data_IF_569997878875
#
_entry.id   IF_569997878875
#
_cell.length_a   1.000
_cell.length_b   1.000
_cell.length_c   1.000
_cell.angle_alpha   90.00
_cell.angle_beta   90.00
_cell.angle_gamma   90.00
#
_symmetry.space_group_name_H-M   'P 1'
#
loop_
_entity.id
_entity.type
_entity.pdbx_description
1 polymer ?
#
# COMPACT_ATOMS: atom_id res chain seq x y z
N UNK A 1 -71.36 -6.05 -3.51
CA UNK A 1 -72.81 -5.26 -3.89
C UNK A 1 -72.79 -5.82 -5.27
N UNK A 2 -74.04 -5.59 -6.13
CA UNK A 2 -74.23 -5.76 -7.32
C UNK A 2 -74.40 -7.20 -6.89
N UNK A 3 -76.32 -8.16 -7.13
CA UNK A 3 -77.22 -8.10 -8.29
C UNK A 3 -76.51 -8.68 -9.62
N UNK A 4 -77.36 -9.47 -10.21
CA UNK A 4 -78.93 -10.06 -9.65
C UNK A 4 -79.69 -11.41 -10.73
N UNK A 5 -80.27 -11.87 -10.42
CA UNK A 5 -80.98 -12.73 -11.05
C UNK A 5 -80.78 -13.55 -11.95
N UNK A 6 -80.54 -14.76 -11.30
CA UNK A 6 -81.25 -16.31 -12.50
C UNK A 6 -82.43 -16.02 -12.18
N UNK A 7 -82.66 -16.11 -13.02
CA UNK A 7 -84.55 -16.46 -13.48
C UNK A 7 -85.40 -17.43 -13.66
N UNK A 8 -84.89 -18.29 -12.20
CA UNK A 8 -85.84 -19.84 -12.29
C UNK A 8 -87.12 -19.56 -12.60
N UNK A 9 -87.80 -19.90 -13.65
CA UNK A 9 -88.96 -20.09 -14.60
C UNK A 9 -90.07 -20.59 -13.22
N UNK A 10 -91.16 -19.94 -12.65
CA UNK A 10 -92.19 -20.09 -11.92
C UNK A 10 -92.91 -20.68 -13.35
N UNK A 11 -93.33 -21.60 -13.48
CA UNK A 11 -94.52 -21.87 -14.39
C UNK A 11 -95.56 -22.06 -13.22
N UNK A 12 -97.02 -21.09 -13.71
CA UNK A 12 -98.14 -20.86 -13.15
C UNK A 12 -99.20 -22.60 -12.49
N UNK A 13 -98.74 -22.77 -11.68
CA UNK A 13 -99.35 -24.17 -11.14
C UNK A 13 -100.69 -23.80 -10.64
N UNK A 14 -101.67 -23.49 -11.16
CA UNK A 14 -102.96 -22.96 -10.56
C UNK A 14 -103.99 -24.00 -9.96
N UNK A 15 -103.32 -24.61 -9.21
CA UNK A 15 -103.51 -25.81 -8.19
C UNK A 15 -103.33 -25.43 -7.05
N UNK A 16 -104.65 -25.38 -6.04
CA UNK A 16 -104.58 -25.07 -4.38
C UNK A 16 -103.49 -25.89 -3.94
N UNK A 17 -102.68 -24.95 -2.70
CA UNK A 17 -101.83 -25.72 -1.86
C UNK A 17 -101.72 -26.80 -1.46
N UNK A 18 -103.58 -27.24 -1.01
CA UNK A 18 -103.88 -28.08 -0.32
C UNK A 18 -103.62 -29.52 -0.98
N UNK A 19 -104.03 -29.12 -2.46
CA UNK A 19 -104.02 -30.66 -3.04
C UNK A 19 -102.30 -31.25 -3.46
N UNK A 20 -101.60 -30.59 -3.72
CA UNK A 20 -99.75 -30.65 -3.56
C UNK A 20 -99.82 -31.08 -2.28
N UNK A 21 -100.40 -31.07 -1.10
CA UNK A 21 -100.20 -32.04 0.22
C UNK A 21 -101.02 -33.39 0.35
N UNK A 22 -101.09 -33.51 -0.74
CA UNK A 22 -102.24 -34.42 -0.87
C UNK A 22 -103.35 -34.91 -0.25
N UNK A 23 -103.60 -34.34 0.46
CA UNK A 23 -104.69 -33.81 1.38
C UNK A 23 -106.54 -33.63 0.47
N UNK A 24 -106.70 -34.37 0.22
CA UNK A 24 -108.10 -34.49 -0.86
C UNK A 24 -109.34 -34.41 0.77
N UNK A 25 -109.65 -33.32 1.07
CA UNK A 25 -111.08 -33.13 2.32
C UNK A 25 -111.59 -33.35 1.75
N UNK A 26 -112.49 -34.02 2.16
CA UNK A 26 -114.15 -33.79 2.08
C UNK A 26 -114.57 -33.40 3.51
N UNK A 27 -114.58 -32.18 3.52
CA UNK A 27 -115.21 -31.51 4.48
C UNK A 27 -116.75 -31.95 5.37
N UNK A 28 -117.23 -33.07 4.96
CA UNK A 28 -118.57 -33.13 5.62
C UNK A 28 -117.87 -34.93 6.58
N UNK A 29 -116.50 -35.47 6.22
CA UNK A 29 -116.31 -36.74 6.95
C UNK A 29 -115.17 -36.31 8.32
N UNK A 30 -115.86 -36.37 9.51
CA UNK A 30 -114.90 -36.67 10.45
C UNK A 30 -112.95 -37.56 10.51
N UNK A 31 -113.46 -38.63 9.77
CA UNK A 31 -112.33 -38.99 9.45
C UNK A 31 -111.08 -38.54 8.58
N UNK A 32 -111.75 -37.56 7.52
CA UNK A 32 -111.03 -36.83 6.72
C UNK A 32 -110.25 -35.66 7.74
N UNK A 33 -111.09 -35.04 8.66
CA UNK A 33 -110.45 -34.04 9.47
C UNK A 33 -109.65 -34.64 10.65
N UNK A 34 -110.25 -35.95 10.98
CA UNK A 34 -108.92 -36.32 11.94
C UNK A 34 -107.35 -36.83 11.22
N UNK A 35 -107.47 -37.47 9.78
CA UNK A 35 -106.66 -37.71 9.03
C UNK A 35 -105.59 -35.89 9.02
N UNK A 36 -106.32 -35.26 8.83
CA UNK A 36 -105.60 -34.16 8.32
C UNK A 36 -105.10 -33.49 9.00
N UNK A 37 -105.46 -33.28 10.16
CA UNK A 37 -105.11 -32.93 11.73
C UNK A 37 -103.65 -34.11 12.11
N UNK A 38 -103.85 -35.08 11.79
CA UNK A 38 -102.54 -36.07 11.89
C UNK A 38 -101.42 -35.79 10.67
N UNK A 39 -101.97 -35.60 9.64
CA UNK A 39 -101.18 -35.22 9.18
C UNK A 39 -100.21 -33.61 8.51
N UNK A 40 -100.88 -32.62 9.53
CA UNK A 40 -100.23 -31.75 9.98
C UNK A 40 -99.21 -31.66 10.92
N UNK A 41 -100.08 -32.59 11.90
CA UNK A 41 -98.87 -32.94 13.02
C UNK A 41 -97.73 -33.91 12.79
N UNK A 42 -97.49 -34.32 11.43
CA UNK A 42 -96.55 -35.34 11.34
C UNK A 42 -95.46 -34.17 10.41
N UNK A 43 -96.10 -32.96 9.63
CA UNK A 43 -95.43 -32.42 9.16
C UNK A 43 -94.71 -30.85 10.18
N UNK A 44 -95.59 -31.18 11.14
CA UNK A 44 -95.10 -29.98 12.14
C UNK A 44 -93.65 -30.39 12.57
N UNK A 45 -93.60 -31.94 12.98
CA UNK A 45 -92.64 -33.25 13.39
C UNK A 45 -91.75 -32.82 12.69
N UNK A 46 -91.88 -32.30 11.51
CA UNK A 46 -90.97 -32.52 10.35
C UNK A 46 -89.93 -31.11 10.50
N UNK A 47 -90.70 -29.64 10.01
CA UNK A 47 -90.25 -28.74 10.18
C UNK A 47 -89.26 -28.47 11.74
N UNK A 48 -90.08 -29.10 12.65
CA UNK A 48 -89.10 -28.86 14.13
C UNK A 48 -87.98 -29.77 13.91
N UNK A 49 -87.97 -30.88 13.78
CA UNK A 49 -86.69 -32.04 13.00
C UNK A 49 -85.78 -30.98 12.04
N UNK A 50 -86.31 -30.68 10.58
CA UNK A 50 -85.81 -29.72 9.85
C UNK A 50 -85.17 -28.36 10.29
N UNK A 51 -85.83 -27.81 11.20
CA UNK A 51 -85.15 -26.60 11.95
C UNK A 51 -84.12 -26.91 12.60
N UNK A 52 -84.29 -28.00 13.50
CA UNK A 52 -83.05 -28.08 14.45
C UNK A 52 -81.54 -28.73 13.84
N UNK A 53 -82.07 -28.94 13.05
CA UNK A 53 -80.91 -29.63 11.91
C UNK A 53 -80.31 -29.01 11.51
N UNK A 54 -80.91 -27.57 10.51
CA UNK A 54 -80.22 -26.32 9.81
C UNK A 54 -79.73 -25.49 11.06
N UNK A 55 -80.63 -25.01 12.45
CA UNK A 55 -79.44 -24.60 13.31
C UNK A 55 -78.60 -25.55 13.79
N UNK A 56 -77.89 -26.69 14.03
CA UNK A 56 -76.98 -27.55 13.89
C UNK A 56 -76.07 -27.00 13.23
N UNK A 57 -76.60 -27.12 12.09
CA UNK A 57 -75.54 -26.66 11.10
C UNK A 57 -75.16 -24.80 11.23
N UNK A 58 -75.97 -24.23 11.37
CA UNK A 58 -75.58 -22.91 11.25
C UNK A 58 -74.79 -22.40 12.62
N UNK A 59 -74.76 -23.34 13.40
CA UNK A 59 -73.66 -23.14 14.83
C UNK A 59 -72.48 -24.35 14.89
N UNK A 60 -72.37 -25.20 13.63
CA UNK A 60 -71.13 -25.88 13.71
C UNK A 60 -70.47 -24.97 12.31
N UNK A 61 -71.55 -24.55 11.64
CA UNK A 61 -70.60 -23.47 10.56
C UNK A 61 -70.01 -22.16 11.12
N UNK A 62 -70.31 -21.34 12.15
CA UNK A 62 -70.14 -20.59 12.84
C UNK A 62 -68.80 -20.96 13.71
N UNK A 63 -68.98 -21.82 14.48
CA UNK A 63 -67.64 -22.35 15.35
C UNK A 63 -66.46 -22.69 14.52
N UNK A 64 -66.57 -22.97 13.30
CA UNK A 64 -65.80 -23.68 12.25
C UNK A 64 -64.96 -22.37 11.57
N UNK A 65 -66.18 -20.89 11.27
CA UNK A 65 -65.29 -19.85 10.95
C UNK A 65 -64.61 -19.17 11.83
N UNK A 66 -65.37 -19.46 13.64
CA UNK A 66 -64.37 -18.78 14.40
C UNK A 66 -63.05 -19.05 14.62
N UNK A 67 -62.98 -21.06 14.69
CA UNK A 67 -62.02 -21.39 14.77
C UNK A 67 -60.81 -21.29 13.86
N UNK A 68 -61.35 -20.94 12.42
CA UNK A 68 -60.51 -20.46 11.32
C UNK A 68 -59.85 -19.19 11.28
N UNK A 69 -60.38 -18.05 12.07
CA UNK A 69 -60.70 -16.92 12.20
C UNK A 69 -59.21 -16.88 13.25
N UNK A 70 -59.29 -17.80 14.09
CA UNK A 70 -58.01 -17.56 15.28
C UNK A 70 -57.06 -18.42 15.44
N UNK A 71 -57.00 -19.02 14.06
CA UNK A 71 -55.57 -19.67 13.85
C UNK A 71 -55.39 -18.54 12.64
N UNK A 72 -55.79 -17.79 11.62
CA UNK A 72 -55.52 -16.75 10.62
C UNK A 72 -54.68 -15.80 11.67
N UNK A 73 -55.46 -15.32 12.91
CA UNK A 73 -55.22 -14.14 13.96
C UNK A 73 -54.12 -14.67 14.45
N UNK A 74 -53.78 -15.94 15.29
CA UNK A 74 -52.73 -16.72 15.85
C UNK A 74 -51.45 -16.69 14.60
N UNK A 75 -51.38 -17.23 13.13
CA UNK A 75 -50.12 -17.13 12.00
C UNK A 75 -50.14 -15.87 12.04
N UNK A 76 -50.84 -14.74 12.13
CA UNK A 76 -50.17 -13.62 11.94
C UNK A 76 -49.11 -12.77 12.49
N UNK A 77 -49.73 -13.36 14.32
CA UNK A 77 -49.02 -12.50 15.60
C UNK A 77 -47.91 -13.13 15.16
N UNK A 78 -47.53 -14.83 15.15
CA UNK A 78 -46.24 -15.46 15.07
C UNK A 78 -45.46 -15.09 13.73
N UNK A 79 -45.94 -14.17 12.45
CA UNK A 79 -45.51 -13.67 11.28
C UNK A 79 -44.74 -12.25 12.07
N UNK A 80 -45.59 -11.45 13.06
CA UNK A 80 -45.51 -10.55 13.01
C UNK A 80 -44.22 -10.60 13.97
N UNK A 81 -43.45 -11.87 14.92
CA UNK A 81 -43.14 -12.32 16.07
C UNK A 81 -41.97 -12.63 15.69
N UNK A 82 -41.39 -12.71 14.22
CA UNK A 82 -40.61 -13.61 13.83
C UNK A 82 -39.99 -12.33 12.58
N UNK A 83 -40.87 -10.96 12.14
CA UNK A 83 -40.18 -9.49 11.50
C UNK A 83 -39.39 -9.04 12.90
N UNK A 84 -40.10 -9.03 14.40
CA UNK A 84 -39.45 -8.26 14.72
C UNK A 84 -38.34 -8.56 15.56
N UNK A 85 -38.50 -10.48 15.74
CA UNK A 85 -36.71 -10.97 16.09
C UNK A 85 -35.80 -10.36 15.01
N UNK A 86 -36.39 -11.08 13.69
CA UNK A 86 -35.54 -10.24 12.64
C UNK A 86 -34.98 -9.00 12.26
N UNK A 87 -35.52 -8.20 12.36
CA UNK A 87 -35.24 -6.77 12.41
C UNK A 87 -34.46 -6.06 14.28
N UNK A 88 -34.69 -6.76 15.42
CA UNK A 88 -33.86 -6.70 16.65
C UNK A 88 -32.54 -7.30 15.82
N UNK A 89 -32.26 -8.59 15.04
CA UNK A 89 -31.13 -9.08 14.58
C UNK A 89 -30.32 -8.22 14.04
N UNK A 90 -31.07 -7.94 12.68
CA UNK A 90 -30.58 -6.87 11.68
C UNK A 90 -30.23 -5.54 12.47
N UNK A 91 -30.40 -5.09 13.65
CA UNK A 91 -30.28 -3.71 14.36
C UNK A 91 -28.91 -4.26 15.35
N UNK A 92 -28.98 -5.07 15.53
CA UNK A 92 -27.67 -5.55 16.18
C UNK A 92 -26.33 -6.02 15.47
N UNK A 93 -26.58 -6.37 14.29
CA UNK A 93 -25.92 -6.56 13.53
C UNK A 93 -25.47 -5.18 12.69
N UNK A 94 -26.23 -4.16 12.54
CA UNK A 94 -25.96 -2.91 11.82
C UNK A 94 -24.90 -2.64 13.50
N UNK A 95 -25.61 -2.50 14.48
CA UNK A 95 -24.87 -2.07 15.40
C UNK A 95 -23.34 -2.77 15.56
N UNK A 96 -23.05 -4.06 15.47
CA UNK A 96 -21.78 -4.75 15.73
C UNK A 96 -21.01 -4.02 14.66
N UNK A 97 -21.47 -3.79 13.01
CA UNK A 97 -20.67 -3.40 11.94
C UNK A 97 -20.39 -1.61 12.11
N UNK A 98 -20.89 -0.84 12.76
CA UNK A 98 -20.44 0.62 13.47
C UNK A 98 -19.94 0.41 14.05
N UNK A 99 -19.49 -0.70 15.42
CA UNK A 99 -18.65 -0.41 16.49
C UNK A 99 -17.03 -1.12 16.00
N UNK A 100 -17.42 -2.40 14.92
CA UNK A 100 -16.18 -2.31 14.06
C UNK A 100 -15.39 -1.56 13.10
N UNK A 101 -16.23 -0.57 12.59
CA UNK A 101 -16.01 0.06 11.68
C UNK A 101 -15.51 1.42 12.76
N UNK A 102 -15.98 1.95 13.73
CA UNK A 102 -14.82 2.78 14.88
C UNK A 102 -13.90 2.33 15.46
N UNK A 103 -13.69 0.67 16.14
CA UNK A 103 -12.67 0.00 15.59
C UNK A 103 -11.18 0.42 14.79
N UNK A 104 -11.88 -0.07 13.60
CA UNK A 104 -11.01 -0.05 12.27
C UNK A 104 -10.54 1.87 12.35
N UNK A 105 -11.30 2.38 12.41
CA UNK A 105 -11.44 3.93 12.28
C UNK A 105 -10.30 3.94 13.30
N UNK A 106 -10.28 4.05 14.89
CA UNK A 106 -9.06 4.26 15.58
C UNK A 106 -7.77 3.66 15.69
N UNK A 107 -7.87 2.16 14.92
CA UNK A 107 -6.94 1.36 15.09
C UNK A 107 -6.26 1.57 13.69
N UNK A 108 -7.19 2.39 12.92
CA UNK A 108 -5.80 2.73 11.68
C UNK A 108 -4.10 3.56 12.29
N UNK A 109 -3.27 3.15 12.28
CA UNK A 109 -1.72 3.40 12.61
C UNK A 109 -1.25 4.95 12.62
N UNK A 110 -2.47 5.26 12.18
CA UNK A 110 -1.94 7.02 12.05
C UNK A 110 -1.12 7.33 13.37
N UNK A 111 -1.51 7.35 14.59
CA UNK A 111 -0.72 7.87 15.78
C UNK A 111 0.47 7.51 16.17
N UNK A 112 0.58 5.99 15.50
CA UNK A 112 1.93 5.61 15.51
C UNK A 112 3.40 5.63 14.18
N UNK A 113 2.39 6.16 13.03
CA UNK A 113 2.85 7.54 12.22
C UNK A 113 3.18 8.12 11.93
N UNK A 114 2.43 9.14 13.33
CA UNK A 114 2.48 10.40 13.41
C UNK A 114 4.04 10.26 14.48
N UNK A 115 3.64 9.06 15.41
CA UNK A 115 4.87 9.27 16.53
C UNK A 115 6.46 9.17 15.61
N UNK A 116 6.77 8.05 14.55
CA UNK A 116 7.61 7.96 13.78
C UNK A 116 8.13 9.10 13.26
N UNK A 117 6.74 9.89 12.51
CA UNK A 117 7.27 10.59 11.81
C UNK A 117 7.75 11.93 12.78
N UNK A 118 7.04 12.05 13.55
CA UNK A 118 8.05 13.22 14.58
C UNK A 118 8.97 12.71 15.28
N UNK A 119 9.44 11.17 15.58
CA UNK A 119 10.64 10.79 15.90
C UNK A 119 11.66 11.63 14.04
N UNK A 120 11.36 11.17 13.61
CA UNK A 120 12.24 11.45 11.87
C UNK A 120 12.60 13.10 12.10
N UNK A 121 11.42 13.88 12.44
CA UNK A 121 11.32 15.23 12.62
C UNK A 121 12.45 15.50 13.86
N UNK A 122 12.62 15.30 14.94
CA UNK A 122 13.56 15.39 15.92
C UNK A 122 15.18 14.92 15.86
N UNK A 123 15.14 14.02 14.58
CA UNK A 123 16.44 13.42 14.10
C UNK A 123 17.25 14.04 13.34
N UNK A 124 16.14 14.31 12.37
CA UNK A 124 17.21 15.48 11.57
C UNK A 124 17.09 16.91 11.74
N UNK A 125 16.46 17.19 13.20
CA UNK A 125 16.59 18.62 13.57
C UNK A 125 18.25 18.37 14.77
N UNK A 126 18.60 17.09 15.06
CA UNK A 126 19.61 16.87 15.79
C UNK A 126 20.69 16.79 15.20
N UNK A 127 20.40 16.15 14.08
CA UNK A 127 21.59 16.04 12.94
C UNK A 127 22.10 17.16 12.20
N UNK A 128 21.06 18.23 11.81
CA UNK A 128 21.61 19.12 10.97
C UNK A 128 22.00 19.89 12.07
N UNK A 129 22.07 19.93 13.96
CA UNK A 129 22.39 21.06 14.62
C UNK A 129 23.86 20.44 14.57
N UNK A 130 24.24 18.98 14.75
CA UNK A 130 25.36 18.35 14.88
C UNK A 130 26.63 18.77 13.48
N UNK A 131 25.67 18.70 12.19
CA UNK A 131 26.35 19.20 10.89
C UNK A 131 26.64 20.28 11.47
N UNK A 132 26.39 21.45 11.57
CA UNK A 132 26.40 22.94 12.05
C UNK A 132 27.44 23.34 12.99
N UNK A 133 27.20 22.00 14.04
CA UNK A 133 28.86 22.00 14.78
C UNK A 133 29.86 22.01 14.75
N UNK A 134 30.06 20.19 13.62
CA UNK A 134 30.74 20.36 13.14
C UNK A 134 31.61 21.35 11.98
N UNK A 135 30.76 21.94 11.17
CA UNK A 135 30.64 22.90 10.14
C UNK A 135 31.63 24.25 10.65
N UNK A 136 31.37 24.61 11.72
CA UNK A 136 31.35 25.36 13.06
C UNK A 136 33.12 25.42 13.45
N UNK A 137 33.47 24.27 13.53
CA UNK A 137 34.66 23.66 14.07
C UNK A 137 35.45 24.05 13.56
N UNK A 138 35.53 23.50 12.00
CA UNK A 138 36.00 23.35 10.89
C UNK A 138 36.37 24.69 10.07
N UNK A 139 35.27 25.71 10.59
CA UNK A 139 35.11 27.15 10.28
C UNK A 139 36.22 27.82 10.90
N UNK A 140 36.59 27.06 12.61
CA UNK A 140 37.41 28.23 13.50
C UNK A 140 39.11 27.56 13.17
N UNK A 141 38.51 26.63 12.61
CA UNK A 141 39.93 25.66 12.76
C UNK A 141 41.20 26.40 11.25
N UNK A 142 40.13 26.19 10.30
CA UNK A 142 40.38 26.47 8.83
C UNK A 142 40.56 28.38 9.26
N UNK A 143 40.04 29.40 9.89
CA UNK A 143 40.76 30.14 10.40
C UNK A 143 41.86 30.41 11.24
N UNK A 144 42.05 29.28 12.30
CA UNK A 144 43.27 29.38 12.86
C UNK A 144 44.12 29.01 11.88
N UNK A 145 44.37 27.81 11.31
CA UNK A 145 45.28 28.03 10.03
C UNK A 145 45.79 28.64 8.96
N UNK A 146 44.46 29.76 8.73
CA UNK A 146 44.85 30.84 7.93
C UNK A 146 45.94 31.87 8.80
N UNK A 147 44.97 32.00 9.84
CA UNK A 147 46.29 32.97 10.84
C UNK A 147 47.85 32.30 10.77
N UNK A 148 47.75 31.03 11.29
CA UNK A 148 48.93 30.79 11.61
C UNK A 148 49.88 30.56 10.06
N UNK A 149 49.40 30.33 8.91
CA UNK A 149 50.10 30.50 7.55
C UNK A 149 49.87 32.02 7.19
N UNK A 150 49.50 32.83 7.90
CA UNK A 150 50.28 34.38 7.51
C UNK A 150 50.81 34.63 8.74
N UNK A 151 51.06 34.35 9.95
CA UNK A 151 52.13 34.74 10.56
C UNK A 151 53.42 33.89 10.22
N UNK A 152 53.54 32.99 9.81
CA UNK A 152 54.96 32.44 9.33
C UNK A 152 55.24 32.92 7.68
N UNK A 153 54.04 33.66 7.18
CA UNK A 153 54.80 34.43 6.08
C UNK A 153 54.89 35.78 6.12
N UNK A 154 54.97 36.16 7.62
CA UNK A 154 55.00 37.38 8.14
C UNK A 154 56.86 36.99 8.57
N UNK A 155 57.19 36.12 9.60
CA UNK A 155 58.70 35.87 9.91
C UNK A 155 59.52 35.50 8.75
N UNK A 156 58.93 34.50 7.79
CA UNK A 156 59.61 34.36 6.23
C UNK A 156 60.36 35.42 5.33
N UNK A 157 59.44 36.75 5.38
CA UNK A 157 59.89 37.67 5.25
C UNK A 157 60.93 38.17 6.03
N UNK A 158 60.63 38.57 6.91
CA UNK A 158 61.40 39.40 8.02
C UNK A 158 62.88 38.29 8.18
N UNK A 159 62.49 36.76 8.12
CA UNK A 159 64.02 36.43 7.87
C UNK A 159 64.92 36.59 6.27
N UNK A 160 64.12 36.72 5.45
CA UNK A 160 64.88 36.93 3.69
C UNK A 160 65.53 38.17 4.09
N UNK A 161 64.53 39.30 4.63
CA UNK A 161 65.53 40.88 5.02
C UNK A 161 66.33 40.43 6.02
N UNK A 162 66.61 40.05 6.79
CA UNK A 162 67.60 39.61 7.47
C UNK A 162 68.66 39.13 6.73
N UNK A 163 68.63 37.70 5.95
CA UNK A 163 69.91 37.44 5.34
C UNK A 163 70.24 38.33 4.12
N UNK A 164 69.44 39.75 4.10
CA UNK A 164 70.03 39.96 2.87
C UNK A 164 70.54 41.13 3.50
N UNK A 165 70.37 41.89 4.55
CA UNK A 165 71.46 42.48 5.23
C UNK A 165 72.57 42.23 5.70
N UNK A 166 72.52 40.80 6.16
CA UNK A 166 73.80 39.70 6.76
C UNK A 166 74.47 39.43 5.42
N UNK A 167 73.88 39.91 3.94
CA UNK A 167 74.89 39.49 2.81
C UNK A 167 75.42 40.44 2.45
N UNK A 168 74.39 41.95 2.65
CA UNK A 168 75.56 43.21 2.68
C UNK A 168 76.36 43.72 3.39
N UNK A 169 76.50 43.49 4.78
CA UNK A 169 77.38 43.65 5.97
C UNK A 169 78.83 42.67 5.40
N UNK A 170 78.11 41.44 4.64
CA UNK A 170 79.54 40.56 4.42
C UNK A 170 80.22 40.78 3.19
N UNK A 171 79.62 41.79 2.04
CA UNK A 171 80.06 41.83 0.75
C UNK A 171 80.91 43.20 1.51
N UNK A 172 80.76 44.09 1.98
CA UNK A 172 81.53 45.38 2.61
C UNK A 172 82.20 44.69 3.67
N UNK A 173 82.46 43.92 4.37
CA UNK A 173 83.24 42.91 4.83
C UNK A 173 84.74 42.56 4.23
N UNK A 174 83.90 42.00 3.15
CA UNK A 174 84.69 41.74 1.80
C UNK A 174 85.69 42.78 1.15
N UNK A 175 84.65 43.77 0.48
CA UNK A 175 85.44 44.90 -0.08
C UNK A 175 86.64 45.47 0.73
N UNK A 176 86.41 45.50 2.43
CA UNK A 176 87.11 46.15 3.27
C UNK A 176 88.61 45.25 3.65
N UNK A 177 88.26 43.75 3.18
CA UNK A 177 89.70 43.11 3.36
C UNK A 177 90.19 43.20 1.99
N UNK A 178 89.73 43.37 1.04
CA UNK A 178 90.30 43.34 -0.06
C UNK A 178 91.38 44.55 -0.02
N UNK A 179 90.99 45.80 0.17
CA UNK A 179 91.50 47.29 0.11
C UNK A 179 92.70 46.81 1.43
N UNK A 180 92.66 46.18 2.32
CA UNK A 180 93.32 45.73 3.17
C UNK A 180 94.62 44.67 2.57
N UNK A 181 94.30 43.96 1.90
CA UNK A 181 95.18 42.72 1.62
C UNK A 181 95.76 43.83 0.00
N UNK A 182 95.60 44.90 -0.75
CA UNK A 182 96.20 45.97 -1.38
C UNK A 182 96.78 46.71 -0.90
N UNK A 183 96.53 47.24 0.33
CA UNK A 183 97.61 48.12 1.21
C UNK A 183 98.33 47.42 1.91
N UNK A 184 98.31 46.13 2.18
CA UNK A 184 99.50 45.13 2.78
C UNK A 184 100.47 44.60 1.39
N UNK A 185 100.40 44.05 0.77
CA UNK A 185 100.89 44.04 -0.73
C UNK A 185 101.89 45.61 -1.13
N UNK A 186 101.24 46.77 -0.83
CA UNK A 186 101.69 48.26 -1.52
C UNK A 186 102.77 48.06 -0.41
N UNK A 187 102.73 47.90 1.01
CA UNK A 187 103.64 47.69 1.70
C UNK A 187 104.82 47.06 2.56
N UNK A 188 104.40 46.04 1.52
CA UNK A 188 105.69 44.60 0.96
C UNK A 188 106.18 45.20 0.33
N UNK A 189 105.82 45.29 -1.50
CA UNK A 189 106.50 45.48 -1.97
C UNK A 189 107.42 47.19 -2.11
N UNK A 190 106.67 48.20 -0.89
CA UNK A 190 107.78 49.18 -0.61
C UNK A 190 108.88 48.87 -0.02
N UNK A 191 108.70 48.09 1.07
CA UNK A 191 109.70 47.49 1.73
C UNK A 191 110.79 46.17 1.05
N UNK A 192 110.20 45.62 0.08
CA UNK A 192 111.28 45.13 -1.10
C UNK A 192 111.63 46.11 -2.02
N UNK A 193 111.37 46.99 -2.04
CA UNK A 193 112.47 48.43 -3.15
C UNK A 193 112.96 48.96 -2.12
N UNK A 194 113.05 49.14 -0.60
CA UNK A 194 113.58 49.58 0.45
C UNK A 194 114.71 48.71 0.39
N UNK A 195 114.50 47.42 0.49
CA UNK A 195 116.02 46.13 1.12
C UNK A 195 116.58 46.48 -0.31
N UNK A 196 115.90 46.35 -1.55
CA UNK A 196 116.35 46.07 -3.35
C UNK A 196 117.90 47.43 -3.24
N UNK A 197 117.36 48.78 -2.24
CA UNK A 197 118.51 49.62 -2.44
C UNK A 197 119.93 49.64 -2.15
N UNK A 198 121.00 50.03 -2.59
CA UNK A 198 122.42 49.91 -2.07
C UNK A 198 123.06 50.25 -1.13
N UNK A 199 123.69 49.84 0.20
CA UNK A 199 123.63 50.56 1.52
C UNK A 199 124.66 51.88 1.80
N UNK A 200 123.94 52.69 2.41
CA UNK A 200 124.38 54.00 2.51
C UNK A 200 124.90 53.55 4.18
N UNK A 201 126.25 53.24 4.59
CA UNK A 201 127.06 52.57 5.58
C UNK A 201 127.01 53.92 6.96
N UNK A 202 126.57 53.23 7.96
CA UNK A 202 126.38 54.19 9.31
C UNK A 202 126.31 53.01 10.34
N UNK A 203 127.43 53.44 11.38
CA UNK A 203 128.05 52.46 12.30
C UNK A 203 127.48 52.74 13.69
N UNK A 204 127.80 51.83 14.77
CA UNK A 204 127.89 51.68 16.19
C UNK A 204 126.36 51.37 16.72
N UNK A 205 126.29 50.10 17.20
CA UNK A 205 126.37 49.61 18.81
C UNK A 205 125.20 49.97 19.63
N UNK A 206 124.79 49.38 20.87
CA UNK A 206 125.25 48.50 21.35
C UNK A 206 123.87 47.14 21.91
N UNK A 207 124.26 46.55 22.49
CA UNK A 207 123.11 45.05 23.19
C UNK A 207 121.82 45.43 23.58
N UNK A 208 121.50 44.35 23.64
CA UNK A 208 121.25 42.88 23.79
C UNK A 208 120.24 42.46 24.00
N UNK A 209 120.38 40.95 24.03
CA UNK A 209 119.73 40.07 25.22
C UNK A 209 118.21 39.47 24.61
N UNK A 210 118.25 38.10 24.62
CA UNK A 210 117.71 37.08 24.32
C UNK A 210 116.73 36.25 25.60
N UNK A 211 115.69 35.56 25.72
CA UNK A 211 115.30 34.71 25.05
C UNK A 211 114.31 33.88 24.76
N UNK A 212 113.94 32.51 23.80
CA UNK A 212 114.30 31.65 23.14
C UNK A 212 114.12 30.30 24.16
N UNK A 213 112.71 29.35 23.43
CA UNK A 213 112.38 28.18 23.53
C UNK A 213 111.97 28.06 22.57
N UNK A 214 112.69 26.62 21.58
CA UNK A 214 112.12 25.30 21.54
C UNK A 214 110.69 25.06 21.78
N UNK A 215 110.36 23.84 20.73
CA UNK A 215 110.96 23.11 19.75
C UNK A 215 109.93 22.52 18.49
N UNK A 216 109.88 22.42 17.26
CA UNK A 216 110.67 20.81 16.61
C UNK A 216 109.72 19.86 16.74
N UNK A 217 109.87 18.99 15.50
CA UNK A 217 109.55 17.72 15.20
C UNK A 217 107.87 17.71 15.38
N UNK A 218 107.36 15.97 14.55
CA UNK A 218 107.06 15.84 12.95
C UNK A 218 106.52 14.36 13.11
N UNK A 219 105.98 14.00 11.94
CA UNK A 219 105.58 12.67 11.73
C UNK A 219 105.09 13.26 10.20
N UNK A 220 105.26 12.51 8.77
CA UNK A 220 104.85 11.37 8.68
C UNK A 220 104.15 10.32 8.57
N UNK A 221 102.68 9.28 7.60
CA UNK A 221 102.60 8.55 7.78
C UNK A 221 101.09 8.55 8.40
N UNK A 222 99.70 7.71 7.61
CA UNK A 222 99.87 6.94 6.44
C UNK A 222 98.05 6.72 6.21
N UNK A 223 97.74 6.49 5.41
CA UNK A 223 97.27 5.84 4.26
C UNK A 223 95.71 5.05 5.97
N UNK A 224 94.30 5.08 5.40
CA UNK A 224 93.23 4.60 4.66
C UNK A 224 92.63 5.07 4.06
N UNK A 225 91.70 4.08 3.30
CA UNK A 225 90.33 3.94 2.46
C UNK A 225 89.41 3.68 3.96
N UNK A 226 88.34 4.84 3.45
CA UNK A 226 86.71 3.83 3.13
C UNK A 226 85.77 4.54 2.31
N UNK A 227 85.48 3.61 1.41
CA UNK A 227 84.17 4.43 0.67
C UNK A 227 82.84 4.23 1.38
N UNK A 228 81.89 5.45 0.98
CA UNK A 228 80.43 5.55 1.36
C UNK A 228 79.94 6.80 0.96
N UNK A 229 79.01 7.02 0.28
CA UNK A 229 78.29 7.95 0.16
C UNK A 229 76.79 7.36 1.17
N UNK A 230 76.16 8.62 1.39
CA UNK A 230 75.08 8.47 1.62
C UNK A 230 74.44 9.62 0.91
N UNK A 231 73.37 10.07 -0.07
CA UNK A 231 72.95 10.80 -0.30
C UNK A 231 72.12 11.62 0.43
N UNK A 232 71.15 13.11 -0.06
CA UNK A 232 70.29 13.73 0.11
C UNK A 232 69.13 13.28 0.43
N UNK A 233 67.92 12.93 1.19
CA UNK A 233 66.60 12.26 1.34
C UNK A 233 65.69 13.34 1.85
N UNK A 234 64.96 13.28 1.21
CA UNK A 234 64.11 14.49 1.59
C UNK A 234 62.88 13.65 2.78
N UNK A 235 61.76 14.36 3.75
CA UNK A 235 61.43 13.97 4.67
C UNK A 235 59.96 14.03 4.05
N UNK A 236 59.89 13.77 2.95
CA UNK A 236 58.57 13.37 2.59
C UNK A 236 58.27 11.86 1.66
N UNK A 237 57.02 11.07 1.33
CA UNK A 237 56.65 10.40 0.67
C UNK A 237 57.88 8.85 1.00
N UNK A 238 56.91 8.23 2.46
CA UNK A 238 56.22 6.94 2.14
C UNK A 238 55.48 6.92 3.46
N UNK A 239 54.56 6.72 3.65
CA UNK A 239 53.32 6.31 4.46
C UNK A 239 51.96 5.21 4.50
N UNK A 240 51.78 5.24 2.48
CA UNK A 240 50.32 5.08 2.80
C UNK A 240 50.85 4.06 1.62
N UNK A 241 51.75 2.60 1.98
CA UNK A 241 51.69 1.39 0.90
C UNK A 241 52.00 0.01 1.56
N UNK A 242 51.14 -0.27 2.79
CA UNK A 242 50.74 -1.52 3.32
C UNK A 242 49.97 -1.97 3.21
N UNK A 243 49.42 -3.11 3.23
CA UNK A 243 48.29 -4.20 2.82
C UNK A 243 47.40 -4.01 1.88
N UNK A 244 47.59 -4.38 0.46
CA UNK A 244 46.99 -4.80 -0.39
C UNK A 244 46.77 -6.08 -0.68
N UNK A 245 46.69 -7.50 0.14
CA UNK A 245 45.41 -8.44 0.06
C UNK A 245 44.89 -9.47 0.66
N UNK A 246 43.51 -9.99 0.90
CA UNK A 246 42.95 -10.59 0.69
C UNK A 246 41.68 -10.33 0.46
N UNK A 247 40.73 -11.45 -0.29
CA UNK A 247 39.58 -11.69 -1.05
C UNK A 247 38.58 -12.62 -0.34
N UNK A 248 37.63 -11.59 -1.15
CA UNK A 248 36.13 -12.47 -0.36
C UNK A 248 35.35 -11.83 0.00
N UNK A 249 33.92 -11.01 -0.06
CA UNK A 249 33.38 -11.57 -1.52
C UNK A 249 32.53 -10.37 -1.52
N UNK A 250 31.60 -10.21 -2.43
CA UNK A 250 29.91 -9.35 -2.72
C UNK A 250 30.11 -8.35 -1.84
N UNK A 251 28.89 -7.28 -3.07
CA UNK A 251 28.76 -7.27 -4.58
C UNK A 251 28.18 -5.97 -4.61
N UNK A 252 28.31 -5.54 -6.25
CA UNK A 252 28.28 -3.96 -6.65
C UNK A 252 27.32 -3.43 -6.47
N UNK A 253 27.58 -2.15 -6.50
CA UNK A 253 26.48 -1.12 -6.77
C UNK A 253 27.05 0.41 -7.65
N UNK A 254 26.48 0.41 -8.74
CA UNK A 254 26.47 1.53 -9.84
C UNK A 254 25.70 2.50 -9.73
N UNK A 255 26.33 3.58 -9.05
CA UNK A 255 26.55 5.22 -9.47
C UNK A 255 26.75 5.05 -10.96
N UNK A 256 26.74 5.60 -12.33
CA UNK A 256 26.15 7.38 -12.10
C UNK A 256 25.73 7.99 -13.70
N UNK A 257 25.36 9.09 -13.39
CA UNK A 257 24.52 10.36 -13.38
C UNK A 257 23.54 10.56 -14.12
N UNK A 258 23.28 12.10 -14.40
CA UNK A 258 22.27 12.93 -14.67
C UNK A 258 22.19 13.29 -16.16
N UNK A 259 21.03 13.67 -16.78
CA UNK A 259 20.65 15.12 -16.93
C UNK A 259 19.23 15.21 -17.47
N UNK A 260 19.38 16.49 -17.50
CA UNK A 260 17.91 16.92 -17.68
C UNK A 260 17.11 16.95 -19.43
N UNK A 261 16.00 17.02 -20.22
CA UNK A 261 16.04 17.79 -20.82
C UNK A 261 13.94 17.55 -21.13
N UNK A 262 13.42 18.90 -21.11
CA UNK A 262 12.78 19.06 -21.76
C UNK A 262 11.50 18.35 -22.38
N UNK A 263 10.04 18.62 -22.57
CA UNK A 263 9.17 17.97 -23.24
C UNK A 263 9.15 17.98 -24.78
N UNK A 264 8.36 17.50 -25.61
CA UNK A 264 7.14 17.90 -26.36
C UNK A 264 5.99 16.41 -26.60
N UNK A 265 4.79 16.53 -26.99
CA UNK A 265 3.74 15.79 -27.28
C UNK A 265 4.35 14.97 -28.17
N UNK A 266 3.73 13.84 -28.34
CA UNK A 266 3.31 12.93 -29.55
C UNK A 266 1.57 13.04 -30.10
N UNK A 267 0.99 13.77 -30.21
CA UNK A 267 -0.65 13.51 -30.91
C UNK A 267 -0.80 12.10 -31.25
N UNK A 268 -1.66 11.37 -31.48
CA UNK A 268 -2.83 9.80 -32.24
C UNK A 268 -2.28 8.84 -31.49
N UNK A 269 -2.77 7.76 -31.68
CA UNK A 269 -4.30 8.32 -31.56
C UNK A 269 -4.99 6.89 -31.40
N UNK A 270 -6.70 6.89 -30.87
CA UNK A 270 -7.58 6.21 -30.23
C UNK A 270 -7.91 5.21 -30.82
N UNK A 271 -8.25 3.56 -31.22
CA UNK A 271 -9.35 2.67 -31.34
C UNK A 271 -10.36 3.43 -31.04
N UNK A 272 -11.46 3.87 -31.78
CA UNK A 272 -12.78 3.92 -30.88
C UNK A 272 -13.67 2.01 -30.81
N UNK A 273 -13.89 2.78 -29.32
CA UNK A 273 -14.90 1.89 -28.53
C UNK A 273 -15.87 2.50 -28.69
N UNK A 274 -17.06 1.44 -29.72
CA UNK A 274 -18.31 1.43 -29.39
C UNK A 274 -18.75 1.17 -28.18
N UNK A 275 -20.11 1.96 -27.78
CA UNK A 275 -21.21 1.55 -26.66
C UNK A 275 -21.78 2.71 -26.22
N UNK A 276 -22.63 2.66 -27.37
CA UNK A 276 -24.01 3.52 -27.03
C UNK A 276 -25.13 2.95 -26.57
N UNK A 277 -25.05 2.75 -25.08
CA UNK A 277 -26.05 2.13 -24.14
C UNK A 277 -26.82 3.14 -24.02
N UNK A 278 -28.00 3.75 -24.68
CA UNK A 278 -28.70 5.10 -23.96
C UNK A 278 -29.84 4.65 -23.17
N UNK A 279 -29.87 5.67 -21.68
CA UNK A 279 -30.71 5.33 -20.66
C UNK A 279 -32.35 5.31 -21.56
N UNK A 280 -32.43 3.70 -20.96
CA UNK A 280 -33.88 3.05 -21.48
C UNK A 280 -35.04 3.47 -20.47
N UNK A 281 -35.45 5.19 -20.52
CA UNK A 281 -36.57 5.63 -19.87
C UNK A 281 -37.72 5.41 -20.81
N UNK A 282 -38.79 5.00 -20.45
CA UNK A 282 -39.76 4.11 -21.35
C UNK A 282 -41.53 5.07 -20.78
N UNK A 283 -42.76 5.11 -20.90
CA UNK A 283 -43.40 6.43 -20.73
C UNK A 283 -43.89 5.13 -19.97
N UNK A 284 -45.63 6.18 -19.63
CA UNK A 284 -46.77 5.72 -19.32
C UNK A 284 -47.66 5.51 -20.16
N UNK A 285 -49.12 4.54 -19.69
CA UNK A 285 -49.59 4.27 -20.72
C UNK A 285 -49.55 3.05 -21.33
N UNK A 286 -50.28 2.11 -21.92
CA UNK A 286 -51.68 2.20 -22.13
C UNK A 286 -52.26 1.11 -21.48
N UNK A 287 -53.82 0.42 -21.66
CA UNK A 287 -54.41 -0.47 -21.35
C UNK A 287 -54.73 -1.96 -22.07
N UNK A 288 -54.44 -2.92 -21.22
CA UNK A 288 -55.68 -3.81 -21.62
C UNK A 288 -55.08 -5.88 -20.85
N UNK A 289 -56.14 -6.55 -20.35
CA UNK A 289 -56.10 -7.23 -19.50
C UNK A 289 -56.11 -8.51 -20.06
N UNK A 290 -55.45 -9.86 -20.37
CA UNK A 290 -55.71 -11.12 -20.45
C UNK A 290 -56.18 -11.86 -18.95
N UNK A 291 -57.15 -12.39 -19.34
CA UNK A 291 -57.95 -12.98 -17.79
C UNK A 291 -57.13 -14.50 -18.45
N UNK A 292 -57.17 -15.12 -16.78
CA UNK A 292 -56.70 -16.59 -16.98
C UNK A 292 -56.36 -16.42 -14.96
N UNK A 293 -57.32 -17.24 -14.71
CA UNK A 293 -57.58 -17.79 -13.49
C UNK A 293 -56.67 -18.76 -12.89
N UNK A 294 -55.42 -18.59 -11.70
CA UNK A 294 -55.26 -19.62 -10.85
C UNK A 294 -55.07 -19.15 -9.66
N UNK A 295 -55.15 -19.94 -8.62
CA UNK A 295 -54.91 -19.60 -7.61
C UNK A 295 -53.77 -20.99 -7.47
N UNK A 296 -52.33 -20.56 -6.62
CA UNK A 296 -51.83 -21.43 -5.87
C UNK A 296 -50.17 -20.97 -5.41
N UNK A 297 -50.05 -21.14 -4.79
CA UNK A 297 -48.62 -21.24 -3.99
C UNK A 297 -47.48 -20.15 -4.05
N UNK A 298 -47.10 -19.64 -3.37
CA UNK A 298 -45.65 -19.22 -3.25
C UNK A 298 -44.54 -19.79 -3.83
N UNK A 299 -43.73 -19.49 -5.06
CA UNK A 299 -42.57 -20.58 -5.33
C UNK A 299 -41.75 -20.41 -6.07
N UNK A 300 -40.21 -20.61 -5.22
CA UNK A 300 -38.73 -19.81 -5.24
C UNK A 300 -37.90 -20.10 -6.69
N UNK A 301 -38.82 -20.59 -7.74
CA UNK A 301 -38.44 -20.97 -8.78
C UNK A 301 -37.38 -20.19 -9.92
N UNK A 302 -37.89 -18.95 -9.82
CA UNK A 302 -36.57 -17.99 -10.35
C UNK A 302 -35.29 -17.87 -9.73
N UNK A 303 -35.26 -17.87 -8.00
CA UNK A 303 -33.97 -17.99 -7.75
C UNK A 303 -32.53 -19.20 -7.89
N UNK A 304 -33.11 -20.26 -8.41
CA UNK A 304 -32.73 -21.32 -8.69
C UNK A 304 -32.55 -21.42 -10.30
N UNK A 305 -32.83 -20.57 -10.93
CA UNK A 305 -32.42 -20.54 -12.13
C UNK A 305 -31.61 -19.21 -12.30
N UNK A 306 -31.96 -18.45 -11.48
CA UNK A 306 -30.68 -17.00 -11.80
C UNK A 306 -29.67 -17.24 -11.24
N UNK A 307 -29.36 -18.12 -10.32
CA UNK A 307 -28.22 -18.92 -9.80
C UNK A 307 -27.32 -19.69 -10.59
N UNK A 308 -28.15 -20.40 -11.62
CA UNK A 308 -27.58 -21.66 -12.51
C UNK A 308 -27.18 -20.95 -13.90
N UNK A 309 -27.70 -19.68 -14.17
CA UNK A 309 -27.08 -18.82 -15.15
C UNK A 309 -25.95 -17.79 -14.87
N UNK A 310 -25.91 -17.03 -13.36
CA UNK A 310 -24.03 -16.88 -12.82
C UNK A 310 -23.46 -17.95 -12.85
N UNK A 311 -23.77 -19.38 -12.26
CA UNK A 311 -22.64 -20.18 -12.57
C UNK A 311 -21.99 -20.77 -13.41
N UNK A 312 -23.27 -20.94 -14.90
CA UNK A 312 -22.54 -20.96 -15.72
C UNK A 312 -21.48 -19.87 -16.84
N UNK A 313 -22.18 -18.10 -16.29
CA UNK A 313 -21.14 -17.50 -16.78
C UNK A 313 -19.42 -16.99 -16.34
N UNK A 314 -19.84 -17.60 -14.76
CA UNK A 314 -18.99 -17.57 -14.28
C UNK A 314 -17.30 -18.96 -14.75
N UNK A 315 -18.11 -19.80 -15.22
CA UNK A 315 -17.84 -21.03 -15.36
C UNK A 315 -17.18 -20.85 -17.27
N UNK A 316 -17.96 -20.23 -17.71
CA UNK A 316 -17.47 -19.48 -19.20
C UNK A 316 -16.69 -18.62 -19.14
N UNK A 317 -15.88 -17.43 -18.40
CA UNK A 317 -15.33 -16.54 -17.72
C UNK A 317 -14.00 -17.81 -17.14
N UNK A 318 -14.78 -18.85 -16.46
CA UNK A 318 -13.26 -19.37 -16.85
C UNK A 318 -12.35 -20.25 -17.66
N UNK A 319 -12.78 -20.87 -18.88
CA UNK A 319 -12.59 -21.51 -19.64
C UNK A 319 -12.09 -20.39 -20.48
N UNK A 320 -12.63 -19.27 -20.79
CA UNK A 320 -11.52 -17.91 -21.03
C UNK A 320 -10.43 -17.54 -20.82
N UNK A 321 -10.48 -17.21 -19.27
CA UNK A 321 -8.97 -17.34 -18.52
C UNK A 321 -8.28 -18.19 -18.70
N UNK A 322 -8.63 -19.69 -18.42
CA UNK A 322 -7.87 -20.68 -19.00
C UNK A 322 -7.05 -20.60 -20.79
N UNK A 323 -8.11 -20.32 -21.57
CA UNK A 323 -7.67 -20.32 -22.95
C UNK A 323 -6.39 -19.11 -22.83
N UNK A 324 -6.89 -17.75 -22.56
CA UNK A 324 -6.47 -16.75 -22.23
C UNK A 324 -4.60 -17.25 -21.33
N UNK A 325 -4.71 -17.55 -20.51
CA UNK A 325 -3.25 -18.34 -19.78
C UNK A 325 -2.80 -19.29 -20.87
N UNK A 326 -3.42 -19.84 -21.52
CA UNK A 326 -2.56 -20.88 -22.92
C UNK A 326 -1.94 -20.38 -23.72
N UNK A 327 -2.73 -18.79 -24.00
CA UNK A 327 -2.58 -18.17 -25.11
C UNK A 327 -1.42 -17.17 -24.84
N UNK A 328 -0.83 -16.61 -23.44
CA UNK A 328 0.14 -15.83 -23.07
C UNK A 328 1.09 -17.25 -23.04
N UNK A 329 1.24 -18.36 -22.31
CA UNK A 329 2.31 -19.23 -22.56
C UNK A 329 2.57 -19.62 -23.90
N UNK A 330 2.03 -19.64 -24.87
CA UNK A 330 1.99 -20.52 -26.16
C UNK A 330 2.64 -18.91 -26.68
N UNK A 331 2.07 -17.45 -26.97
CA UNK A 331 3.05 -16.03 -27.01
C UNK A 331 4.09 -16.39 -26.54
N UNK A 332 4.36 -16.30 -25.47
CA UNK A 332 5.72 -16.18 -24.82
C UNK A 332 7.21 -16.79 -24.91
N UNK A 333 6.46 -17.95 -25.88
CA UNK A 333 6.82 -19.48 -25.95
C UNK A 333 7.83 -18.63 -28.32
N UNK A 334 6.79 -18.08 -28.40
CA UNK A 334 6.47 -17.79 -30.22
C UNK A 334 7.37 -16.72 -29.96
N UNK A 335 7.18 -15.53 -29.32
CA UNK A 335 7.66 -14.14 -29.93
C UNK A 335 8.65 -13.66 -29.07
N UNK A 336 9.36 -14.32 -27.90
CA UNK A 336 10.32 -13.79 -26.86
C UNK A 336 10.29 -12.50 -26.18
N UNK A 337 8.50 -12.78 -25.88
CA UNK A 337 8.18 -11.35 -24.92
C UNK A 337 9.08 -11.16 -23.31
N UNK A 338 9.37 -10.35 -23.19
CA UNK A 338 10.16 -9.79 -21.67
C UNK A 338 9.45 -10.85 -20.52
N UNK A 339 10.34 -11.75 -19.85
CA UNK A 339 10.45 -12.86 -19.15
C UNK A 339 9.15 -12.13 -17.59
N UNK A 340 9.55 -10.69 -17.62
CA UNK A 340 8.82 -10.01 -16.66
C UNK A 340 7.32 -9.50 -17.12
N UNK A 341 7.49 -9.23 -18.19
CA UNK A 341 5.60 -9.38 -18.66
C UNK A 341 5.24 -10.30 -19.16
N UNK A 342 5.74 -11.34 -18.89
CA UNK A 342 5.34 -12.98 -19.55
C UNK A 342 4.52 -12.77 -17.69
N UNK A 343 5.26 -12.93 -16.81
CA UNK A 343 5.25 -13.63 -15.80
C UNK A 343 4.01 -12.43 -14.56
N UNK A 344 4.29 -11.79 -14.79
CA UNK A 344 3.16 -10.46 -14.59
C UNK A 344 2.02 -10.94 -15.56
N UNK A 345 1.86 -11.17 -16.00
CA UNK A 345 0.28 -11.28 -17.05
C UNK A 345 -0.11 -12.97 -16.51
N UNK A 346 0.62 -14.00 -16.29
CA UNK A 346 0.60 -14.79 -16.24
C UNK A 346 0.02 -15.01 -14.52
N UNK A 347 0.84 -14.61 -13.82
CA UNK A 347 0.33 -14.23 -12.36
C UNK A 347 -1.26 -13.50 -12.04
N UNK A 348 -1.19 -12.52 -12.91
CA UNK A 348 -2.80 -11.71 -12.96
C UNK A 348 -3.51 -12.43 -13.14
N UNK A 349 -3.14 -13.59 -14.34
CA UNK A 349 -5.06 -14.28 -14.61
C UNK A 349 -4.74 -15.64 -13.78
N UNK A 350 -3.53 -16.07 -13.32
CA UNK A 350 -3.88 -17.52 -12.28
C UNK A 350 -4.69 -16.68 -11.41
N UNK A 351 -4.47 -15.37 -10.66
CA UNK A 351 -5.02 -15.03 -9.45
C UNK A 351 -6.54 -14.53 -9.72
N UNK A 352 -6.81 -14.00 -10.79
CA UNK A 352 -8.22 -14.34 -11.68
C UNK A 352 -8.88 -15.53 -11.33
N UNK A 353 -8.10 -16.78 -11.82
CA UNK A 353 -8.29 -17.97 -11.94
C UNK A 353 -9.04 -18.35 -10.46
N UNK A 354 -8.81 -17.87 -9.86
CA UNK A 354 -8.70 -18.28 -8.03
C UNK A 354 -9.66 -17.56 -8.03
N UNK A 355 -9.60 -16.45 -7.64
CA UNK A 355 -10.77 -15.30 -7.39
C UNK A 355 -12.28 -15.77 -8.04
N UNK A 356 -12.03 -16.16 -9.39
CA UNK A 356 -13.10 -17.06 -10.11
C UNK A 356 -13.51 -18.02 -9.83
N UNK A 357 -12.61 -19.39 -9.13
CA UNK A 357 -12.91 -20.41 -8.07
C UNK A 357 -13.46 -20.03 -7.23
N UNK A 358 -12.81 -19.66 -6.41
CA UNK A 358 -13.58 -19.25 -5.36
C UNK A 358 -15.07 -18.37 -4.73
N UNK A 359 -15.23 -17.71 -6.13
CA UNK A 359 -16.85 -17.21 -6.24
C UNK A 359 -17.31 -18.59 -6.74
N UNK A 360 -17.50 -19.22 -7.59
CA UNK A 360 -18.28 -20.63 -7.73
C UNK A 360 -18.47 -21.58 -6.01
N UNK A 361 -17.24 -21.40 -5.49
CA UNK A 361 -16.70 -22.84 -4.05
C UNK A 361 -18.27 -21.60 -3.11
N UNK A 362 -18.05 -20.39 -3.64
CA UNK A 362 -19.36 -19.24 -2.54
C UNK A 362 -20.54 -19.63 -2.74
N UNK A 363 -20.76 -19.60 -4.16
CA UNK A 363 -22.17 -19.63 -4.85
C UNK A 363 -22.67 -21.49 -4.11
N UNK A 364 -21.82 -22.48 -4.52
CA UNK A 364 -21.79 -23.45 -4.12
C UNK A 364 -22.29 -23.98 -3.04
N UNK A 365 -21.34 -23.17 -2.33
CA UNK A 365 -21.18 -23.22 -0.84
C UNK A 365 -22.83 -23.04 0.36
N UNK A 366 -22.86 -21.63 -0.13
CA UNK A 366 -24.34 -20.89 0.08
C UNK A 366 -25.44 -21.41 -0.15
N UNK A 367 -25.74 -22.48 -0.88
CA UNK A 367 -26.59 -22.99 -1.16
C UNK A 367 -26.93 -24.62 -0.78
N UNK A 368 -27.22 -25.00 0.47
CA UNK A 368 -27.07 -26.49 1.10
C UNK A 368 -28.18 -27.74 0.05
N UNK A 369 -27.54 -28.51 -0.56
CA UNK A 369 -28.38 -28.95 -1.72
C UNK A 369 -29.57 -29.59 -0.87
N UNK A 370 -30.64 -29.35 -1.29
CA UNK A 370 -31.69 -30.16 -1.25
C UNK A 370 -31.88 -31.45 -1.78
N UNK A 371 -30.80 -31.94 -1.70
CA UNK A 371 -30.71 -33.67 -2.09
C UNK A 371 -31.19 -34.42 -0.62
N UNK A 372 -31.27 -34.36 0.04
CA UNK A 372 -31.42 -34.77 1.76
C UNK A 372 -33.20 -34.86 2.03
N UNK A 373 -34.29 -35.26 1.56
CA UNK A 373 -35.34 -35.46 2.15
C UNK A 373 -36.06 -36.48 1.23
N UNK A 374 -35.90 -37.00 0.34
CA UNK A 374 -37.10 -37.74 -0.55
C UNK A 374 -36.48 -39.33 -0.62
N UNK A 375 -35.99 -40.01 0.37
CA UNK A 375 -35.58 -41.34 0.60
C UNK A 375 -35.81 -41.93 2.38
N UNK A 376 -37.59 -42.10 2.76
CA UNK A 376 -37.54 -42.75 3.99
C UNK A 376 -38.78 -42.64 4.20
N UNK A 377 -39.91 -43.36 3.31
CA UNK A 377 -41.55 -43.13 3.47
C UNK A 377 -42.18 -44.33 2.60
N UNK A 378 -41.47 -45.75 2.15
CA UNK A 378 -42.20 -46.51 1.69
C UNK A 378 -41.32 -48.16 2.32
N UNK A 379 -41.81 -48.35 3.03
CA UNK A 379 -41.40 -49.14 3.84
C UNK A 379 -41.48 -49.49 5.25
N UNK A 380 -41.97 -50.15 6.32
CA UNK A 380 -42.79 -50.04 7.30
C UNK A 380 -44.39 -50.53 6.81
#
# INVERSE_FOLDING_TARGET
>A
MSQSSQANRSTESGMSSLQRSGLNISVGDTKSIVLALQALQQKIRALERDRDYHQEQYERSLQANEAYKLEMESQMEQERAAYRKREEALRAQLQRTLDEKRHLETSTDNDDLMQFRSELETMIAEEKRHAQQREGKLADEIERLRAEVEQERRTHRQLLESSQKIRAEREEACRTNEQLRHALNELISREEQLRASPPRHIKSTTKGNRPATKRSHSSVRDRDRSARRPSYRDPTVNSILRDIRNVSAESPCTHDEASFSTTPVPRRSSPASRNTSALRTRPLDDYTPPKKSAQLAPQSVGYDDSVREVEQQIHEELMDLQAQYRSTVARAANENLPETVVTTALSRITSLIENKKKQLELLRGSYPSQKCLRSRKSGG
#
